data_IF_633801737503
#
_entry.id   IF_633801737503
#
_cell.length_a   1.000
_cell.length_b   1.000
_cell.length_c   1.000
_cell.angle_alpha   90.00
_cell.angle_beta   90.00
_cell.angle_gamma   90.00
#
_symmetry.space_group_name_H-M   'P 1'
#
loop_
_entity.id
_entity.type
_entity.pdbx_description
1 polymer ?
#
# COMPACT_ATOMS: atom_id res chain seq x y z
N UNK A 1 -0.61 -0.20 14.78
CA UNK A 1 0.17 -1.11 13.59
C UNK A 1 0.56 0.99 12.48
N UNK A 2 1.37 0.16 11.67
CA UNK A 2 2.02 1.52 11.07
C UNK A 2 1.49 1.20 9.40
N UNK A 3 0.50 2.08 9.05
CA UNK A 3 0.25 1.57 7.28
C UNK A 3 0.59 2.82 6.76
N UNK A 4 1.12 2.14 5.46
CA UNK A 4 1.56 3.14 4.52
C UNK A 4 0.23 2.64 3.14
N UNK A 5 -0.07 3.80 2.84
CA UNK A 5 -1.05 3.85 1.83
C UNK A 5 -0.38 4.95 0.41
N UNK A 6 -0.29 4.09 -0.38
CA UNK A 6 0.68 4.77 -1.93
C UNK A 6 -0.86 5.24 -2.87
N UNK A 7 -0.70 6.57 -2.93
CA UNK A 7 -2.18 7.08 -3.90
C UNK A 7 -1.14 7.21 -5.30
N UNK A 8 -1.77 7.09 -6.74
CA UNK A 8 -1.13 7.05 -8.24
C UNK A 8 -2.26 7.93 -9.07
N UNK A 9 -2.96 8.86 -8.62
CA UNK A 9 -4.04 9.57 -9.93
C UNK A 9 -3.63 11.21 -9.83
N UNK A 10 -3.43 12.03 -10.93
CA UNK A 10 -3.17 12.99 -11.46
C UNK A 10 -4.18 14.17 -10.75
N UNK A 11 -5.45 13.28 -10.93
CA UNK A 11 -6.48 14.05 -10.40
C UNK A 11 -6.93 14.19 -9.11
N UNK A 12 -6.97 15.00 -8.11
CA UNK A 12 -7.49 15.24 -6.64
C UNK A 12 -8.59 15.02 -6.29
N UNK A 13 -9.83 15.52 -7.41
CA UNK A 13 -11.05 14.83 -7.10
C UNK A 13 -11.15 13.85 -7.92
N UNK A 14 -10.38 12.82 -8.63
CA UNK A 14 -10.67 11.57 -8.84
C UNK A 14 -11.47 10.82 -7.84
N UNK A 15 -12.15 9.48 -8.11
CA UNK A 15 -12.21 8.75 -7.50
C UNK A 15 -11.37 7.58 -6.56
N UNK A 16 -10.24 7.76 -7.12
CA UNK A 16 -9.23 7.22 -6.29
C UNK A 16 -8.63 7.98 -4.95
N UNK A 17 -8.76 8.96 -5.14
CA UNK A 17 -8.52 10.11 -3.96
C UNK A 17 -9.53 9.86 -2.66
N UNK A 18 -11.25 9.82 -2.86
CA UNK A 18 -12.24 9.54 -2.30
C UNK A 18 -11.99 8.19 -1.72
N UNK A 19 -11.18 7.00 -2.54
CA UNK A 19 -11.44 5.61 -2.18
C UNK A 19 -10.08 5.72 -0.87
N UNK A 20 -8.78 6.45 -1.62
CA UNK A 20 -7.38 6.88 -0.69
C UNK A 20 -8.02 7.22 0.76
N UNK A 21 -8.61 8.30 0.53
CA UNK A 21 -8.98 9.49 1.80
C UNK A 21 -10.04 8.73 3.04
N UNK A 22 -11.21 7.79 2.62
CA UNK A 22 -11.97 6.42 3.06
C UNK A 22 -10.62 5.81 3.61
N UNK A 23 -9.88 4.89 2.90
CA UNK A 23 -9.46 3.71 3.89
C UNK A 23 -8.61 4.92 4.62
N UNK A 24 -7.93 5.99 4.67
CA UNK A 24 -7.21 6.92 5.37
C UNK A 24 -7.86 6.93 7.38
N UNK A 25 -9.08 7.62 6.06
CA UNK A 25 -10.08 7.78 7.74
C UNK A 25 -10.74 7.04 8.75
N UNK A 26 -10.92 5.79 8.10
CA UNK A 26 -10.69 4.48 8.58
C UNK A 26 -9.51 3.88 9.34
N UNK A 27 -8.30 4.14 8.81
CA UNK A 27 -7.53 3.66 9.55
C UNK A 27 -7.17 4.45 10.71
N UNK A 28 -7.12 5.93 10.74
CA UNK A 28 -7.02 7.09 12.20
C UNK A 28 -7.93 6.58 12.69
N UNK A 29 -9.35 6.08 12.41
CA UNK A 29 -10.52 6.00 13.44
C UNK A 29 -10.35 4.82 14.31
N UNK A 30 -9.38 3.80 13.61
CA UNK A 30 -8.96 2.53 14.41
C UNK A 30 -7.76 2.30 15.39
N UNK A 31 -7.19 3.76 15.43
CA UNK A 31 -5.79 4.09 15.91
C UNK A 31 -4.57 3.58 15.26
N UNK A 32 -4.98 3.76 14.01
CA UNK A 32 -3.32 3.59 13.56
C UNK A 32 -2.79 4.64 13.20
N UNK A 33 -1.60 4.36 12.60
CA UNK A 33 -0.49 5.38 12.06
C UNK A 33 -0.28 4.92 11.04
N UNK A 34 -1.26 6.26 10.35
CA UNK A 34 -1.15 6.16 8.88
C UNK A 34 -0.40 7.14 8.10
N UNK A 35 0.53 6.76 7.03
CA UNK A 35 1.25 7.45 6.47
C UNK A 35 0.85 7.50 4.80
N UNK A 36 0.52 8.40 4.40
CA UNK A 36 -0.36 8.50 2.97
C UNK A 36 1.03 9.41 1.91
N UNK A 37 0.83 8.71 0.96
CA UNK A 37 1.59 9.65 -0.03
C UNK A 37 0.90 9.83 -1.32
N UNK A 38 0.25 10.33 -1.78
CA UNK A 38 0.05 10.97 -2.87
C UNK A 38 1.10 11.43 -3.79
N UNK A 39 1.42 10.39 -4.44
CA UNK A 39 2.93 10.60 -5.25
C UNK A 39 2.67 11.80 -6.66
N UNK A 40 1.12 12.36 -6.79
CA UNK A 40 0.83 13.24 -7.80
C UNK A 40 1.29 14.37 -7.37
N UNK A 41 0.89 14.49 -5.89
CA UNK A 41 0.88 15.92 -5.20
C UNK A 41 2.22 16.19 -4.88
N UNK A 42 2.99 15.03 -4.17
CA UNK A 42 4.49 15.35 -3.64
C UNK A 42 5.24 15.45 -5.44
N UNK A 43 5.05 15.50 -6.14
CA UNK A 43 5.31 15.25 -7.54
C UNK A 43 6.83 14.44 -7.92
N UNK A 44 6.48 13.00 -7.07
CA UNK A 44 7.41 12.03 -7.02
C UNK A 44 7.93 11.58 -8.72
N UNK A 45 9.35 11.87 -8.59
CA UNK A 45 10.13 11.47 -10.15
C UNK A 45 9.90 9.84 -10.24
N UNK A 46 9.31 9.86 -11.17
CA UNK A 46 9.35 8.24 -11.68
C UNK A 46 10.55 7.93 -11.75
N UNK A 47 11.34 8.76 -12.54
CA UNK A 47 12.60 8.00 -13.44
C UNK A 47 13.55 7.84 -12.17
N UNK A 48 14.23 6.26 -12.85
CA UNK A 48 14.96 5.47 -12.22
C UNK A 48 16.68 6.13 -12.77
N UNK A 49 17.37 6.61 -11.92
CA UNK A 49 18.75 7.51 -12.91
C UNK A 49 19.38 5.93 -12.38
N UNK A 50 20.40 6.19 -13.60
CA UNK A 50 21.79 5.21 -14.05
C UNK A 50 22.36 4.91 -12.28
N UNK A 51 22.50 6.26 -12.09
CA UNK A 51 23.54 6.40 -10.33
C UNK A 51 22.46 5.44 -9.34
N UNK A 52 21.38 5.11 -9.39
CA UNK A 52 20.83 4.48 -8.39
C UNK A 52 20.15 2.75 -8.61
N UNK A 53 20.93 2.57 -9.82
CA UNK A 53 21.28 1.15 -10.31
C UNK A 53 22.53 0.58 -9.15
N UNK A 54 23.33 0.91 -8.72
CA UNK A 54 24.17 0.42 -7.79
C UNK A 54 23.42 -0.58 -6.02
N UNK A 55 23.94 -1.25 -5.98
CA UNK A 55 22.96 -2.20 -4.67
C UNK A 55 23.33 -0.97 -3.63
N UNK A 56 24.42 0.14 -3.45
CA UNK A 56 24.84 0.97 -2.60
C UNK A 56 24.95 2.09 -2.97
N UNK A 57 23.94 2.45 -3.66
CA UNK A 57 23.65 3.94 -4.54
C UNK A 57 23.35 4.62 -3.69
N UNK A 58 23.57 6.13 -3.45
CA UNK A 58 23.23 7.24 -2.63
C UNK A 58 21.89 7.60 -2.76
N UNK A 59 21.00 7.59 -2.34
CA UNK A 59 19.48 8.00 -2.55
C UNK A 59 19.07 9.60 -1.95
N UNK A 60 18.31 9.68 -2.65
CA UNK A 60 17.66 11.45 -2.29
C UNK A 60 17.30 11.20 -0.97
N UNK A 61 16.51 11.98 -0.86
CA UNK A 61 16.06 12.06 0.46
C UNK A 61 14.91 11.25 0.63
N UNK A 62 14.09 12.09 -0.56
CA UNK A 62 12.58 11.58 -0.86
C UNK A 62 12.57 9.78 -0.99
N UNK A 63 13.27 9.77 -1.50
CA UNK A 63 13.50 7.99 -1.70
C UNK A 63 13.84 7.63 -0.27
N UNK A 64 14.70 7.82 -0.17
CA UNK A 64 15.01 6.73 1.87
C UNK A 64 13.80 7.20 2.64
N UNK A 65 13.66 8.24 1.96
CA UNK A 65 12.16 8.28 3.14
C UNK A 65 11.05 7.36 2.97
N UNK A 66 10.76 7.23 1.72
CA UNK A 66 9.45 6.15 1.11
C UNK A 66 10.21 4.34 1.64
N UNK A 67 11.39 4.16 1.06
CA UNK A 67 12.09 3.07 1.08
C UNK A 67 12.07 2.69 2.90
N UNK A 68 12.48 3.39 3.87
CA UNK A 68 12.27 3.44 5.52
C UNK A 68 11.16 3.02 6.07
N UNK A 69 9.92 3.98 5.00
CA UNK A 69 8.59 3.84 5.31
C UNK A 69 7.77 2.52 5.01
N UNK A 70 7.85 2.14 4.02
CA UNK A 70 7.94 0.90 3.57
C UNK A 70 8.06 -0.58 4.03
N UNK A 71 9.09 -0.46 4.59
CA UNK A 71 10.03 -1.12 5.59
C UNK A 71 9.17 -1.14 6.77
N UNK A 72 8.96 -0.26 7.43
CA UNK A 72 8.46 -0.18 8.42
C UNK A 72 6.89 -0.64 8.35
N UNK A 73 6.47 -0.76 7.23
CA UNK A 73 5.19 -0.86 7.34
C UNK A 73 4.39 -2.64 8.40
N UNK A 74 3.57 -2.36 8.80
CA UNK A 74 2.81 -3.80 9.26
C UNK A 74 1.59 -4.17 8.37
N UNK A 75 1.28 -2.70 7.62
CA UNK A 75 0.24 -3.25 6.25
C UNK A 75 0.65 -2.25 4.74
N UNK A 76 0.10 -2.53 4.42
CA UNK A 76 -0.04 -1.44 2.79
C UNK A 76 -1.28 -1.67 2.09
N UNK A 77 -1.48 -0.64 1.71
CA UNK A 77 -2.22 -0.22 0.80
C UNK A 77 -2.15 0.55 -0.76
N UNK A 78 -2.18 0.21 -1.29
CA UNK A 78 -1.73 1.07 -2.78
C UNK A 78 -3.43 1.34 -3.59
N UNK A 79 -3.27 2.46 -4.02
CA UNK A 79 -4.86 2.81 -5.12
C UNK A 79 -4.21 3.71 -6.58
N UNK A 80 -4.95 3.18 -7.11
CA UNK A 80 -4.64 3.38 -8.65
C UNK A 80 -5.67 3.05 -9.62
N UNK A 81 -6.10 3.65 -10.64
CA UNK A 81 -6.49 3.49 -11.84
C UNK A 81 -6.18 2.41 -12.82
N UNK A 82 -6.61 1.28 -13.45
CA UNK A 82 -6.16 0.68 -14.53
C UNK A 82 -6.05 1.30 -15.79
N UNK A 83 -4.83 1.61 -16.00
CA UNK A 83 -4.35 2.21 -17.35
C UNK A 83 -3.73 0.96 -17.72
N UNK A 84 -4.05 0.70 -19.26
CA UNK A 84 -3.96 -0.33 -20.33
C UNK A 84 -2.94 -1.58 -19.37
N UNK A 85 -3.73 -2.28 -18.53
CA UNK A 85 -3.52 -3.59 -17.73
C UNK A 85 -2.43 -3.11 -16.85
N UNK A 86 -2.62 -1.67 -16.31
CA UNK A 86 -1.05 -1.46 -15.83
C UNK A 86 -1.32 -0.07 -14.52
N UNK A 87 -0.38 -0.20 -14.10
CA UNK A 87 -0.56 1.10 -12.76
C UNK A 87 0.28 2.41 -13.52
N UNK A 88 -0.35 3.34 -13.30
CA UNK A 88 0.52 4.82 -14.12
C UNK A 88 1.31 4.68 -13.88
N UNK A 89 2.15 5.71 -14.64
CA UNK A 89 3.89 5.13 -14.69
C UNK A 89 4.48 5.83 -13.66
N UNK A 90 3.93 6.83 -12.75
CA UNK A 90 4.28 7.27 -11.65
C UNK A 90 4.36 6.26 -10.63
N UNK A 91 3.38 5.69 -10.33
CA UNK A 91 3.65 4.26 -9.71
C UNK A 91 4.59 3.24 -9.83
N UNK A 92 4.84 2.67 -11.23
CA UNK A 92 5.78 1.93 -11.63
C UNK A 92 6.81 2.38 -11.67
N UNK A 93 7.63 3.78 -11.35
CA UNK A 93 8.41 3.89 -11.16
C UNK A 93 8.77 4.09 -9.33
N UNK A 94 7.35 4.28 -9.01
CA UNK A 94 7.72 4.41 -7.33
C UNK A 94 8.07 2.33 -7.11
N UNK A 95 7.63 2.06 -7.77
CA UNK A 95 7.58 0.32 -7.73
C UNK A 95 9.42 -0.34 -7.82
N UNK A 96 9.71 0.49 -9.08
CA UNK A 96 11.44 0.37 -9.20
C UNK A 96 12.53 0.78 -8.59
N UNK A 97 11.93 2.39 -7.70
CA UNK A 97 12.80 2.94 -6.82
C UNK A 97 12.80 2.69 -5.88
N UNK A 98 11.72 2.18 -5.14
CA UNK A 98 11.62 1.89 -3.89
C UNK A 98 11.56 0.58 -3.68
N UNK A 99 11.02 -0.18 -3.95
CA UNK A 99 10.51 -2.00 -3.91
C UNK A 99 11.87 -2.05 -4.53
N UNK A 100 13.20 -1.39 -3.70
CA UNK A 100 14.31 -2.46 -4.48
C UNK A 100 14.91 -3.08 -3.46
N UNK A 101 16.31 -4.19 -4.47
CA UNK A 101 17.19 -4.81 -3.42
C UNK A 101 17.39 -4.39 -2.19
N UNK A 102 17.77 -4.85 -1.25
CA UNK A 102 18.33 -4.63 -0.22
C UNK A 102 17.00 -3.78 1.08
N UNK A 103 16.13 -3.45 0.25
CA UNK A 103 14.97 -2.46 1.23
C UNK A 103 13.78 -3.71 1.11
N UNK A 104 13.12 -4.24 0.04
CA UNK A 104 11.85 -5.19 -0.36
C UNK A 104 12.37 -6.62 -0.77
N UNK A 105 13.20 -6.67 -1.10
CA UNK A 105 14.11 -8.13 -1.15
C UNK A 105 15.21 -8.22 -1.37
N UNK A 106 15.82 -9.34 -1.13
CA UNK A 106 17.77 -9.44 -1.32
C UNK A 106 18.28 -10.99 -2.25
N UNK A 107 18.90 -11.44 -2.69
CA UNK A 107 19.50 -12.41 -3.17
C UNK A 107 20.27 -12.82 -2.02
N UNK A 108 20.03 -14.06 -1.78
CA UNK A 108 21.26 -15.49 -0.63
C UNK A 108 22.32 -15.19 -1.15
N UNK A 109 23.49 -15.39 -0.42
CA UNK A 109 24.56 -15.08 -0.45
C UNK A 109 25.24 -15.94 -1.22
N UNK A 110 25.01 -17.04 -1.85
CA UNK A 110 25.25 -18.18 -3.00
C UNK A 110 24.59 -17.78 -4.15
N UNK A 111 23.48 -17.07 -3.91
CA UNK A 111 22.70 -16.90 -5.89
C UNK A 111 23.10 -15.76 -5.98
N UNK A 112 23.82 -16.29 -7.56
CA UNK A 112 24.50 -15.62 -8.93
C UNK A 112 23.04 -14.70 -9.35
N UNK A 113 21.63 -14.49 -9.09
CA UNK A 113 21.08 -14.16 -9.56
C UNK A 113 20.27 -14.57 -10.58
N UNK A 114 20.03 -16.06 -10.30
CA UNK A 114 19.21 -16.55 -11.01
C UNK A 114 17.88 -17.49 -10.16
N UNK A 115 18.30 -17.52 -9.12
CA UNK A 115 17.35 -17.43 -7.78
C UNK A 115 15.97 -17.04 -7.85
N UNK A 116 15.29 -17.04 -6.58
CA UNK A 116 13.76 -16.36 -6.24
C UNK A 116 14.25 -16.03 -5.09
N UNK A 117 14.77 -14.31 -5.30
CA UNK A 117 14.67 -13.44 -3.81
C UNK A 117 13.63 -13.90 -2.77
N UNK A 118 14.71 -13.51 -1.24
CA UNK A 118 14.20 -13.60 -0.42
C UNK A 118 13.35 -12.18 -0.35
N UNK A 119 12.05 -12.20 0.17
CA UNK A 119 11.44 -10.56 0.15
C UNK A 119 11.81 -10.23 1.91
N UNK A 120 11.98 -8.91 2.22
CA UNK A 120 12.33 -8.28 3.09
C UNK A 120 11.03 -7.24 4.06
N UNK A 121 9.74 -7.15 2.89
CA UNK A 121 8.88 -6.51 3.69
C UNK A 121 8.33 -7.30 4.80
N UNK A 122 7.96 -6.83 6.21
CA UNK A 122 7.26 -7.09 7.06
C UNK A 122 5.92 -7.06 7.24
N UNK A 123 4.91 -6.42 6.11
CA UNK A 123 3.93 -6.09 6.24
C UNK A 123 3.16 -7.47 6.37
N UNK A 124 2.33 -7.68 6.92
CA UNK A 124 1.61 -8.81 7.12
C UNK A 124 0.47 -9.19 6.38
N UNK A 125 -0.23 -7.91 5.66
CA UNK A 125 -1.28 -8.04 4.57
C UNK A 125 -0.85 -6.73 3.70
N UNK A 126 -1.67 -6.22 1.96
CA UNK A 126 -1.17 -5.78 0.99
C UNK A 126 -2.96 -5.54 0.69
N UNK A 127 -3.81 -4.74 0.54
CA UNK A 127 -4.43 -4.32 -0.37
C UNK A 127 -4.19 -3.57 -1.45
N UNK A 128 -4.84 -4.20 -2.76
CA UNK A 128 -5.00 -3.20 -4.09
C UNK A 128 -6.24 -2.49 -4.33
N UNK A 129 -6.86 -1.27 -4.08
CA UNK A 129 -8.09 -1.16 -4.79
C UNK A 129 -7.18 -0.40 -6.06
N UNK A 130 -8.16 -0.69 -7.13
CA UNK A 130 -8.13 -0.23 -8.87
C UNK A 130 -9.63 0.98 -8.93
N UNK A 131 -9.39 1.21 -9.57
CA UNK A 131 -10.41 1.69 -10.54
C UNK A 131 -10.29 1.34 -11.99
N UNK A 132 -11.67 0.67 -12.82
CA UNK A 132 -11.28 0.84 -14.28
C UNK A 132 -12.62 1.51 -14.97
N UNK A 133 -12.56 1.87 -16.26
CA UNK A 133 -14.04 1.83 -17.15
C UNK A 133 -14.10 0.35 -17.94
N UNK A 134 -13.43 -0.16 -17.80
CA UNK A 134 -13.85 -2.07 -18.14
C UNK A 134 -14.33 -2.59 -17.23
N UNK A 135 -15.42 -3.34 -17.64
CA UNK A 135 -16.31 -4.18 -16.62
C UNK A 135 -15.27 -5.76 -16.82
N UNK A 136 -15.64 -6.24 -15.30
CA UNK A 136 -14.40 -7.04 -14.43
C UNK A 136 -14.60 -8.33 -15.36
N UNK A 137 -15.50 -8.59 -15.76
CA UNK A 137 -15.69 -9.82 -16.85
C UNK A 137 -14.89 -9.83 -17.93
N UNK A 138 -15.26 -8.64 -18.82
CA UNK A 138 -14.19 -7.99 -19.88
C UNK A 138 -13.04 -7.86 -19.65
N UNK A 139 -12.36 -7.43 -18.56
CA UNK A 139 -10.81 -7.27 -17.56
C UNK A 139 -10.19 -8.59 -17.83
N UNK A 140 -11.36 -9.67 -17.54
CA UNK A 140 -10.49 -11.32 -17.28
C UNK A 140 -10.52 -12.08 -18.42
N UNK A 141 -11.79 -12.04 -19.38
CA UNK A 141 -11.83 -12.71 -20.73
C UNK A 141 -10.76 -12.14 -21.67
N UNK A 142 -11.26 -10.95 -21.96
CA UNK A 142 -10.24 -10.76 -23.16
C UNK A 142 -8.63 -10.30 -22.85
N UNK A 143 -8.67 -9.70 -21.43
CA UNK A 143 -6.96 -9.29 -20.96
C UNK A 143 -6.05 -10.17 -19.86
N UNK A 144 -6.80 -11.16 -19.46
CA UNK A 144 -6.23 -12.20 -18.48
C UNK A 144 -6.19 -11.45 -16.91
N UNK A 145 -6.74 -10.49 -16.90
CA UNK A 145 -7.12 -9.64 -15.60
C UNK A 145 -5.01 -9.20 -15.46
N UNK A 146 -4.39 -8.87 -15.80
CA UNK A 146 -2.69 -8.35 -15.60
C UNK A 146 -2.43 -7.80 -14.05
N UNK A 147 -3.32 -6.97 -13.18
CA UNK A 147 -3.05 -6.93 -12.11
C UNK A 147 -3.02 -7.81 -11.18
N UNK A 148 -3.97 -9.00 -11.17
CA UNK A 148 -4.13 -9.97 -10.75
C UNK A 148 -2.97 -10.31 -10.19
N UNK A 149 -1.79 -10.67 -11.89
CA UNK A 149 -0.97 -11.49 -11.17
C UNK A 149 0.46 -10.28 -11.03
N UNK A 150 0.38 -9.31 -11.48
CA UNK A 150 1.39 -8.25 -11.12
C UNK A 150 1.15 -7.74 -9.61
N UNK A 151 0.31 -7.81 -8.98
CA UNK A 151 0.34 -7.12 -7.38
C UNK A 151 0.57 -8.17 -6.78
N UNK A 152 -0.29 -9.84 -6.79
CA UNK A 152 0.28 -10.20 -5.86
C UNK A 152 1.43 -11.39 -6.09
N UNK A 153 1.81 -12.07 -7.36
CA UNK A 153 2.79 -12.37 -7.28
C UNK A 153 3.47 -11.72 -7.40
N UNK A 154 3.99 -10.47 -9.12
CA UNK A 154 5.27 -10.00 -8.86
C UNK A 154 5.47 -8.89 -8.49
N UNK A 155 4.95 -8.35 -7.16
CA UNK A 155 5.40 -7.34 -5.99
C UNK A 155 5.28 -8.00 -4.95
N UNK A 156 4.23 -8.10 -4.71
CA UNK A 156 3.89 -8.36 -3.22
C UNK A 156 4.31 -9.79 -2.54
N UNK A 157 4.63 -10.97 -3.57
CA UNK A 157 4.73 -11.91 -3.77
C UNK A 157 6.23 -12.37 -3.64
N UNK A 158 6.77 -11.67 -4.36
CA UNK A 158 8.67 -11.37 -4.48
C UNK A 158 8.98 -10.39 -3.32
N UNK A 159 8.28 -9.66 -2.61
CA UNK A 159 8.57 -8.97 -1.71
C UNK A 159 8.26 -9.36 0.03
N UNK A 160 7.13 -10.83 -0.12
CA UNK A 160 7.32 -11.44 0.89
C UNK A 160 5.65 -11.40 1.87
N UNK A 161 5.17 -10.38 1.17
CA UNK A 161 3.81 -10.29 1.45
C UNK A 161 2.59 -11.09 0.76
N UNK A 162 2.50 -12.13 1.63
CA UNK A 162 1.42 -13.32 0.97
C UNK A 162 0.44 -13.05 0.62
N UNK A 163 -0.65 -12.43 2.12
CA UNK A 163 -1.65 -11.68 2.19
C UNK A 163 -2.03 -10.78 1.55
N UNK A 164 -2.47 -11.00 0.39
CA UNK A 164 -2.67 -9.43 -0.67
C UNK A 164 -4.16 -9.53 -1.34
N UNK A 165 -5.58 -8.68 -0.63
CA UNK A 165 -6.38 -8.47 -1.40
C UNK A 165 -6.36 -7.48 -2.12
N UNK A 166 -7.43 -7.38 -3.42
CA UNK A 166 -7.16 -6.53 -4.85
C UNK A 166 -8.62 -6.02 -4.92
N UNK A 167 -9.24 -5.47 -5.15
CA UNK A 167 -10.48 -4.57 -5.57
C UNK A 167 -10.44 -3.65 -6.42
N UNK A 168 -11.30 -4.18 -7.52
CA UNK A 168 -11.48 -3.21 -8.55
C UNK A 168 -13.07 -2.77 -8.51
N UNK A 169 -12.72 -1.19 -8.67
CA UNK A 169 -14.28 -0.41 -8.70
C UNK A 169 -14.64 -0.29 -10.14
N UNK A 170 -15.40 -0.65 -11.24
CA UNK A 170 -15.76 -0.95 -12.51
C UNK A 170 -16.92 -0.62 -12.80
N UNK A 171 -17.75 0.03 -13.26
CA UNK A 171 -17.09 0.78 -14.42
C UNK A 171 -17.70 2.59 -13.60
N UNK A 172 -16.44 3.43 -13.47
CA UNK A 172 -16.36 4.28 -12.50
C UNK A 172 -17.15 5.33 -13.86
N UNK A 173 -16.65 5.52 -14.72
CA UNK A 173 -17.37 6.85 -15.86
C UNK A 173 -18.92 6.89 -15.88
N UNK A 174 -19.42 5.63 -15.32
CA UNK A 174 -20.54 5.60 -15.52
C UNK A 174 -21.05 5.18 -14.49
N UNK A 175 -20.79 5.24 -12.74
CA UNK A 175 -21.48 5.22 -12.39
C UNK A 175 -21.69 6.36 -11.37
N UNK A 176 -22.92 6.03 -10.85
CA UNK A 176 -23.80 7.08 -10.09
C UNK A 176 -23.66 7.33 -8.73
N UNK A 177 -23.60 8.19 -7.89
CA UNK A 177 -22.98 9.34 -6.87
C UNK A 177 -23.52 7.65 -5.63
N UNK A 178 -24.81 7.01 -5.81
CA UNK A 178 -25.28 6.05 -4.95
C UNK A 178 -24.32 5.00 -4.65
N UNK A 179 -24.13 4.39 -5.98
CA UNK A 179 -23.27 3.19 -6.42
C UNK A 179 -21.79 3.77 -5.81
N UNK A 180 -20.88 4.77 -6.23
CA UNK A 180 -19.80 5.70 -5.57
C UNK A 180 -19.90 5.53 -3.96
N UNK A 181 -20.91 5.55 -3.82
CA UNK A 181 -21.05 5.34 -1.68
C UNK A 181 -21.48 4.29 -1.65
N UNK A 182 -21.65 3.22 -2.04
CA UNK A 182 -21.82 1.85 -1.64
C UNK A 182 -19.95 1.67 -1.53
N UNK A 183 -19.58 1.44 -2.93
CA UNK A 183 -18.17 1.42 -3.10
C UNK A 183 -17.36 1.89 -2.16
N UNK A 184 -17.61 3.25 -1.62
CA UNK A 184 -16.71 3.61 -0.32
C UNK A 184 -17.15 2.73 1.10
N UNK A 185 -18.51 2.57 1.30
CA UNK A 185 -18.83 1.46 2.24
C UNK A 185 -17.76 0.68 2.61
N UNK A 186 -17.74 -0.29 1.06
CA UNK A 186 -17.11 -1.62 0.69
C UNK A 186 -15.66 -1.16 1.44
N UNK A 187 -14.76 -0.38 0.76
CA UNK A 187 -13.21 0.13 1.33
C UNK A 187 -13.13 0.79 2.53
N UNK A 188 -14.46 1.17 3.24
CA UNK A 188 -14.27 0.85 4.76
C UNK A 188 -14.47 -0.64 5.30
N UNK A 189 -15.35 -1.52 4.71
CA UNK A 189 -15.31 -2.79 5.39
C UNK A 189 -13.70 -3.69 5.45
N UNK A 190 -13.65 -3.46 4.38
CA UNK A 190 -12.07 -4.11 3.59
C UNK A 190 -11.08 -3.52 4.86
N UNK A 191 -10.60 -2.63 4.78
CA UNK A 191 -9.94 -1.48 5.55
C UNK A 191 -10.30 -2.17 7.30
N UNK A 192 -11.44 -2.39 7.35
CA UNK A 192 -11.80 -2.69 8.95
C UNK A 192 -11.38 -4.38 9.30
N UNK A 193 -11.32 -5.22 8.35
CA UNK A 193 -11.28 -6.37 7.99
C UNK A 193 -9.97 -7.04 7.81
N UNK A 194 -8.88 -5.89 7.46
CA UNK A 194 -7.14 -6.45 6.90
C UNK A 194 -6.59 -5.54 8.44
N UNK A 195 -7.27 -4.12 8.91
CA UNK A 195 -6.59 -3.81 10.26
C UNK A 195 -7.26 -3.41 10.88
N UNK A 196 -7.41 -4.49 11.87
CA UNK A 196 -8.49 -4.56 12.71
C UNK A 196 -7.64 -3.14 13.56
N UNK A 197 -8.94 -2.61 14.77
CA UNK A 197 -8.63 -1.79 15.72
C UNK A 197 -8.12 -2.47 16.94
N UNK A 198 -6.96 -1.40 17.18
CA UNK A 198 -5.99 -2.00 18.14
C UNK A 198 -6.22 -2.09 19.60
N UNK A 199 -6.19 -3.27 20.20
CA UNK A 199 -6.96 -3.55 21.64
C UNK A 199 -6.44 -2.49 22.26
N UNK A 200 -7.17 -1.40 23.07
CA UNK A 200 -6.45 -0.88 24.18
C UNK A 200 -5.77 -1.78 24.96
N UNK A 201 -4.64 -1.78 25.55
CA UNK A 201 -3.90 -1.99 26.76
C UNK A 201 -4.88 -1.76 27.88
N UNK A 202 -5.51 -3.07 28.62
CA UNK A 202 -6.59 -2.14 29.63
C UNK A 202 -5.81 -1.10 31.12
N UNK A 203 -5.95 -0.58 30.96
CA UNK A 203 -6.04 0.63 31.76
C UNK A 203 -5.10 0.16 33.17
N UNK A 204 -3.75 0.01 33.20
CA UNK A 204 -3.15 -0.22 34.75
C UNK A 204 -3.91 0.49 35.64
N UNK A 205 -4.40 -0.26 36.88
CA UNK A 205 -4.77 0.17 37.90
C UNK A 205 -3.94 1.09 38.41
N UNK A 206 -4.22 1.86 38.67
CA UNK A 206 -3.43 3.30 40.00
C UNK A 206 -3.04 2.18 40.74
N UNK A 207 -1.59 1.88 41.13
CA UNK A 207 -1.87 1.64 42.27
C UNK A 207 -1.68 2.89 43.76
N UNK A 208 -3.04 3.58 44.25
CA UNK A 208 -3.25 4.05 45.34
C UNK A 208 -1.69 3.96 46.36
N UNK A 209 -0.98 4.84 46.44
CA UNK A 209 0.29 4.46 47.61
C UNK A 209 -0.35 4.79 48.96
N UNK A 210 -0.62 4.01 49.73
CA UNK A 210 -1.07 3.58 51.10
C UNK A 210 -0.17 4.49 51.99
N UNK A 211 -0.43 5.36 52.29
CA UNK A 211 0.44 6.81 53.12
C UNK A 211 0.81 5.78 54.61
N UNK A 212 1.54 5.04 54.99
CA UNK A 212 2.07 4.62 55.99
C UNK A 212 2.05 5.97 56.68
N UNK A 213 1.10 6.11 57.73
CA UNK A 213 0.79 6.76 59.27
C UNK A 213 2.12 6.23 60.05
N UNK A 214 3.18 6.28 60.75
CA UNK A 214 4.26 6.27 61.50
C UNK A 214 3.31 7.01 63.27
N UNK A 215 2.99 6.22 63.82
CA UNK A 215 2.98 6.55 65.86
C UNK A 215 4.48 6.11 66.13
#
# INVERSE_FOLDING_TARGET
>A
MKISIILAHPNPESFNHAIARTAEAELRQRGHNVRLHDLCEEQFNPLLPAEELARNAPLGSVIRQHCHEIVEADGIIIVHPNWWGMPPAILTGWIDRVLRMEVAYRFMANDQGEGVPQGLLVARSAIVFNTANTPEEREREWFGDPLEALWKKCVFGLCGVTQVERRTFSVVVTSTPALRARWLTEVRQMVAAHYPAERQAPARPMVTAARRASV
#
